data_IF_106281832220
#
_entry.id   IF_106281832220
#
_cell.length_a   1.000
_cell.length_b   1.000
_cell.length_c   1.000
_cell.angle_alpha   90.00
_cell.angle_beta   90.00
_cell.angle_gamma   90.00
#
_symmetry.space_group_name_H-M   'P 1'
#
loop_
_entity.id
_entity.type
_entity.pdbx_description
1 polymer ?
#
# COMPACT_ATOMS: atom_id res chain seq x y z
N UNK A 1 19.01 -14.81 -11.27
CA UNK A 1 17.88 -15.70 -12.08
C UNK A 1 18.11 -15.19 -13.33
N UNK A 2 18.41 -16.09 -14.49
CA UNK A 2 18.20 -15.69 -15.73
C UNK A 2 17.35 -17.09 -16.47
N UNK A 3 16.01 -16.11 -16.30
CA UNK A 3 15.31 -17.07 -17.05
C UNK A 3 14.26 -16.03 -18.10
N UNK A 4 14.42 -16.20 -18.99
CA UNK A 4 14.31 -15.38 -19.98
C UNK A 4 12.92 -16.43 -20.85
N UNK A 5 11.72 -16.60 -20.34
CA UNK A 5 11.07 -17.01 -21.19
C UNK A 5 9.96 -16.00 -21.84
N UNK A 6 9.82 -16.11 -23.36
CA UNK A 6 8.71 -14.96 -23.91
C UNK A 6 7.93 -14.41 -22.84
N UNK A 7 8.08 -14.75 -22.11
CA UNK A 7 6.39 -14.60 -21.21
C UNK A 7 6.98 -13.82 -19.47
N UNK A 8 8.11 -13.73 -19.20
CA UNK A 8 8.35 -12.92 -18.51
C UNK A 8 9.50 -12.51 -18.48
N UNK A 9 9.28 -10.79 -17.99
CA UNK A 9 10.53 -9.82 -17.52
C UNK A 9 10.97 -9.71 -16.77
N UNK A 10 12.42 -9.57 -16.28
CA UNK A 10 12.64 -9.21 -15.29
C UNK A 10 13.51 -7.76 -15.41
N UNK A 11 12.74 -7.08 -14.04
CA UNK A 11 12.79 -5.41 -14.15
C UNK A 11 13.40 -5.28 -12.89
N UNK A 12 14.40 -3.82 -13.00
CA UNK A 12 15.25 -3.49 -12.46
C UNK A 12 15.23 -1.89 -12.12
N UNK A 13 14.93 -1.60 -10.88
CA UNK A 13 15.18 0.25 -10.63
C UNK A 13 15.97 1.04 -11.85
N UNK A 14 16.72 0.37 -12.36
CA UNK A 14 17.55 1.19 -13.17
C UNK A 14 16.84 0.99 -14.58
N UNK A 15 16.29 0.47 -14.74
CA UNK A 15 16.03 0.32 -16.35
C UNK A 15 14.42 0.98 -16.48
N UNK A 16 13.70 0.40 -15.28
CA UNK A 16 12.04 0.94 -15.18
C UNK A 16 11.61 2.12 -14.23
N UNK A 17 10.83 2.12 -14.81
CA UNK A 17 9.88 2.95 -13.61
C UNK A 17 8.78 2.64 -12.98
N UNK A 18 8.88 2.57 -11.54
CA UNK A 18 8.01 1.71 -10.78
C UNK A 18 6.54 2.17 -10.61
N UNK A 19 6.16 3.29 -10.66
CA UNK A 19 5.06 3.91 -11.09
C UNK A 19 4.30 3.22 -12.27
N UNK A 20 5.53 3.55 -13.68
CA UNK A 20 5.14 3.29 -14.97
C UNK A 20 4.24 2.10 -14.69
N UNK A 21 5.28 0.79 -14.30
CA UNK A 21 4.68 -0.67 -13.90
C UNK A 21 3.38 -1.13 -13.04
N UNK A 22 3.53 -0.58 -11.76
CA UNK A 22 1.93 -0.24 -11.27
C UNK A 22 1.21 0.48 -11.59
N UNK A 23 1.33 1.48 -12.95
CA UNK A 23 -0.26 2.08 -13.37
C UNK A 23 -0.37 1.29 -14.68
N UNK A 24 0.44 0.27 -15.22
CA UNK A 24 0.07 -1.23 -16.11
C UNK A 24 -0.19 -2.40 -15.84
N UNK A 25 0.27 -2.63 -14.93
CA UNK A 25 0.18 -3.94 -14.43
C UNK A 25 -1.94 -4.62 -14.34
N UNK A 26 -2.45 -5.48 -14.29
CA UNK A 26 -3.87 -5.87 -14.07
C UNK A 26 -3.80 -6.29 -13.36
N UNK A 27 -2.59 -7.02 -12.25
CA UNK A 27 -2.59 -7.24 -10.92
C UNK A 27 -1.61 -7.18 -10.01
N UNK A 28 -1.26 -7.10 -9.00
CA UNK A 28 -0.19 -7.28 -7.88
C UNK A 28 -0.18 -9.01 -7.34
N UNK A 29 0.32 -9.61 -7.61
CA UNK A 29 1.34 -10.35 -6.46
C UNK A 29 2.56 -9.31 -5.60
N UNK A 30 2.18 -9.91 -4.34
CA UNK A 30 3.60 -9.50 -3.61
C UNK A 30 3.09 -10.18 -1.87
N UNK A 31 4.00 -9.89 -1.19
CA UNK A 31 4.03 -10.67 -0.05
C UNK A 31 4.14 -9.15 1.29
N UNK A 32 4.63 -8.77 1.49
CA UNK A 32 4.96 -8.05 2.86
C UNK A 32 4.95 -6.78 2.42
N UNK A 33 5.34 -6.20 1.22
CA UNK A 33 5.71 -5.00 0.64
C UNK A 33 4.69 -4.22 0.91
N UNK A 34 4.96 -2.84 1.32
CA UNK A 34 3.35 -1.68 1.10
C UNK A 34 3.57 -1.53 -0.42
N UNK A 35 4.19 -1.47 -1.68
CA UNK A 35 3.53 -1.29 -2.73
C UNK A 35 1.98 -1.88 -3.29
N UNK A 36 1.25 -2.42 -2.15
CA UNK A 36 -0.04 -2.87 -2.17
C UNK A 36 -0.73 -1.72 -1.92
N UNK A 37 -0.39 -0.74 -1.38
CA UNK A 37 -1.27 0.37 -0.63
C UNK A 37 -1.18 1.15 -2.18
N UNK A 38 -0.39 1.00 -3.25
CA UNK A 38 -0.70 1.92 -4.17
C UNK A 38 -0.75 1.21 -5.45
N UNK A 39 -1.24 0.00 -5.49
CA UNK A 39 -1.90 -1.05 -6.27
C UNK A 39 -3.80 -0.64 -6.12
N UNK A 40 -4.07 -0.78 -4.43
CA UNK A 40 -5.15 -0.65 -4.21
C UNK A 40 -6.07 0.69 -4.31
N UNK A 41 -4.60 1.65 -4.59
CA UNK A 41 -5.10 2.95 -4.28
C UNK A 41 -5.72 3.27 -5.68
N UNK A 42 -4.80 2.59 -7.05
CA UNK A 42 -5.42 2.34 -8.43
C UNK A 42 -6.54 1.34 -8.78
N UNK A 43 -7.02 0.89 -7.50
CA UNK A 43 -8.45 -0.17 -8.14
C UNK A 43 -8.29 -1.39 -8.01
N UNK A 44 -6.83 -1.56 -8.46
CA UNK A 44 -6.59 -3.23 -9.05
C UNK A 44 -6.46 -3.80 -7.92
N UNK A 45 -6.41 -5.13 -8.72
CA UNK A 45 -6.05 -6.40 -7.80
C UNK A 45 -5.18 -6.53 -6.76
N UNK A 46 -5.37 -7.05 -5.92
CA UNK A 46 -4.08 -7.47 -5.43
C UNK A 46 -4.48 -8.81 -4.97
N UNK A 47 -2.97 -9.68 -4.41
CA UNK A 47 -2.92 -11.31 -3.91
C UNK A 47 -1.61 -11.02 -3.57
N UNK A 48 -1.95 -11.50 -2.31
CA UNK A 48 -0.80 -11.48 -1.11
C UNK A 48 -0.27 -13.28 -1.07
N UNK A 49 1.13 -13.67 -1.29
CA UNK A 49 1.37 -15.01 -1.23
C UNK A 49 2.59 -14.76 -0.07
N UNK A 50 1.91 -14.91 1.21
CA UNK A 50 2.66 -14.92 2.32
C UNK A 50 2.88 -16.67 2.66
N UNK A 51 4.31 -17.54 2.08
CA UNK A 51 4.27 -18.40 2.58
C UNK A 51 5.30 -19.20 3.96
N UNK A 52 5.63 -17.96 4.27
CA UNK A 52 6.91 -17.61 4.87
C UNK A 52 6.78 -16.59 6.28
N UNK A 53 5.21 -16.50 6.31
CA UNK A 53 4.69 -15.68 7.57
C UNK A 53 5.02 -15.62 9.10
N UNK A 54 5.16 -16.80 9.51
CA UNK A 54 5.85 -17.47 10.73
C UNK A 54 7.33 -16.97 10.90
N UNK A 55 8.34 -16.71 9.82
CA UNK A 55 9.19 -16.81 9.88
C UNK A 55 9.27 -15.19 9.50
N UNK A 56 9.05 -14.95 8.58
CA UNK A 56 8.67 -13.31 8.44
C UNK A 56 8.52 -12.37 9.49
N UNK A 57 7.64 -12.47 10.67
CA UNK A 57 7.29 -12.05 11.81
C UNK A 57 8.29 -12.38 13.02
N UNK A 58 8.99 -13.50 12.67
CA UNK A 58 9.66 -13.96 13.84
C UNK A 58 11.46 -12.66 13.80
N UNK A 59 11.88 -12.83 12.66
CA UNK A 59 13.05 -12.04 12.30
C UNK A 59 12.86 -10.56 11.62
N UNK A 60 11.89 -10.46 10.98
CA UNK A 60 11.29 -8.78 10.38
C UNK A 60 10.80 -8.00 11.08
N UNK A 61 9.28 -7.81 10.98
CA UNK A 61 8.66 -7.46 11.75
C UNK A 61 7.45 -7.59 12.74
N UNK A 62 7.09 -7.25 13.78
CA UNK A 62 5.82 -6.99 14.87
C UNK A 62 5.09 -7.23 14.50
N UNK A 63 3.82 -7.76 14.74
CA UNK A 63 2.12 -7.65 14.10
C UNK A 63 2.02 -6.02 14.47
N UNK A 64 1.90 -5.19 13.33
CA UNK A 64 1.37 -4.31 13.56
C UNK A 64 -0.20 -3.70 13.77
N UNK A 65 -0.76 -2.71 13.64
CA UNK A 65 -2.23 -2.31 13.53
C UNK A 65 -3.07 -2.80 12.34
N UNK A 66 -2.38 -3.32 11.32
CA UNK A 66 -2.82 -3.56 9.75
C UNK A 66 -2.56 -5.16 9.94
N UNK A 67 -3.87 -5.81 9.95
CA UNK A 67 -3.78 -7.33 9.34
C UNK A 67 -4.06 -7.37 8.24
N UNK A 68 -3.35 -8.21 7.36
CA UNK A 68 -3.51 -8.26 5.74
C UNK A 68 -4.48 -9.08 5.66
N UNK A 69 -5.41 -10.32 6.45
CA UNK A 69 -6.34 -10.76 6.11
C UNK A 69 -7.95 -10.09 6.54
N UNK A 70 -7.52 -9.21 7.65
CA UNK A 70 -8.80 -8.26 8.02
C UNK A 70 -8.75 -7.21 7.06
N UNK A 71 -7.58 -6.22 7.32
CA UNK A 71 -7.29 -5.23 6.43
C UNK A 71 -7.20 -4.99 5.02
N UNK A 72 -6.71 -6.15 4.73
CA UNK A 72 -5.66 -6.27 3.37
C UNK A 72 -7.11 -5.97 2.24
N UNK A 73 -6.38 -5.83 1.02
CA UNK A 73 -7.58 -5.71 -0.67
C UNK A 73 -6.84 -6.65 -1.41
N UNK A 74 -7.09 -8.17 -0.97
CA UNK A 74 -7.04 -8.89 -1.74
C UNK A 74 -6.63 -10.15 -0.95
N UNK A 75 -6.91 -11.35 -2.03
CA UNK A 75 -6.40 -12.90 -0.55
C UNK A 75 -5.15 -12.96 -0.16
N UNK A 76 -4.95 -13.56 1.38
CA UNK A 76 -4.05 -14.35 1.68
C UNK A 76 -3.80 -15.57 1.02
N UNK A 77 -2.51 -15.70 0.45
CA UNK A 77 -2.17 -17.15 -0.07
C UNK A 77 -0.88 -17.59 0.50
N UNK A 78 -1.02 -18.86 0.94
CA UNK A 78 0.10 -19.50 2.32
C UNK A 78 0.35 -20.54 1.65
N UNK A 79 -0.08 -21.24 0.51
CA UNK A 79 0.40 -22.10 -0.52
C UNK A 79 0.34 -21.96 -1.96
N UNK A 80 1.23 -22.25 -2.69
CA UNK A 80 1.22 -22.38 -3.82
C UNK A 80 0.01 -22.62 -4.89
N UNK A 81 -0.92 -23.46 -4.41
CA UNK A 81 -2.19 -23.65 -5.06
C UNK A 81 -3.19 -22.69 -4.89
N UNK A 82 -3.18 -22.19 -3.50
CA UNK A 82 -4.21 -21.25 -2.96
C UNK A 82 -3.80 -19.77 -4.10
N UNK A 83 -2.28 -19.63 -4.38
CA UNK A 83 -2.27 -18.70 -5.13
C UNK A 83 -2.74 -18.96 -6.63
N UNK A 84 -2.52 -20.44 -6.95
CA UNK A 84 -2.66 -20.27 -8.67
C UNK A 84 -4.45 -20.02 -8.73
N UNK A 85 -5.07 -20.82 -7.66
CA UNK A 85 -6.45 -20.44 -7.56
C UNK A 85 -6.86 -18.99 -7.38
N UNK A 86 -6.42 -17.93 -6.43
CA UNK A 86 -6.93 -16.64 -6.60
C UNK A 86 -6.19 -15.73 -7.83
N UNK A 87 -5.10 -16.27 -8.60
CA UNK A 87 -4.67 -15.57 -9.87
C UNK A 87 -5.71 -16.06 -10.86
N UNK A 88 -6.67 -17.87 -10.91
CA UNK A 88 -7.36 -18.23 -12.01
C UNK A 88 -8.56 -16.97 -11.91
N UNK A 89 -9.17 -17.43 -10.50
CA UNK A 89 -10.68 -16.53 -10.06
C UNK A 89 -10.48 -15.00 -10.54
N UNK A 90 -9.00 -14.26 -10.31
CA UNK A 90 -8.90 -12.69 -11.08
C UNK A 90 -9.12 -12.72 -12.32
N UNK A 91 -8.67 -13.69 -12.69
CA UNK A 91 -8.04 -13.53 -14.53
C UNK A 91 -10.21 -14.21 -15.06
N UNK A 92 -10.83 -14.98 -14.66
CA UNK A 92 -12.11 -15.16 -14.63
C UNK A 92 -12.95 -13.87 -14.60
N UNK A 93 -12.85 -13.29 -13.70
CA UNK A 93 -12.91 -12.12 -12.82
C UNK A 93 -12.99 -10.98 -13.96
N UNK A 94 -11.78 -11.19 -14.93
CA UNK A 94 -11.77 -9.94 -15.82
C UNK A 94 -10.59 -8.75 -15.15
N UNK A 95 -9.68 -9.70 -14.18
CA UNK A 95 -8.83 -9.04 -13.27
C UNK A 95 -9.76 -7.63 -12.33
N UNK A 96 -11.09 -7.24 -12.07
CA UNK A 96 -11.34 -6.57 -11.69
C UNK A 96 -11.21 -7.13 -9.94
N UNK A 97 -10.89 -5.88 -9.17
CA UNK A 97 -10.86 -5.92 -7.33
C UNK A 97 -12.73 -6.33 -7.28
N UNK A 98 -12.32 -7.20 -6.28
CA UNK A 98 -13.67 -8.26 -5.98
C UNK A 98 -14.49 -7.12 -4.94
N UNK A 99 -15.74 -6.74 -4.70
CA UNK A 99 -16.52 -6.13 -4.47
C UNK A 99 -16.04 -5.61 -2.59
N UNK A 100 -15.81 -7.03 -2.32
CA UNK A 100 -15.21 -6.95 -0.37
C UNK A 100 -14.08 -6.07 -0.48
N UNK A 101 -12.78 -6.32 -1.35
CA UNK A 101 -11.56 -5.58 -1.61
C UNK A 101 -11.99 -4.03 -1.96
N UNK A 102 -12.75 -3.96 -2.61
CA UNK A 102 -13.27 -2.46 -2.71
C UNK A 102 -13.91 -1.56 -1.99
N UNK A 103 -14.36 -2.32 -1.33
CA UNK A 103 -15.50 -1.64 0.09
C UNK A 103 -13.93 -1.33 0.55
N UNK A 104 -13.17 -2.37 1.18
CA UNK A 104 -11.86 -2.15 2.41
C UNK A 104 -11.12 -0.91 1.70
N UNK A 105 -10.52 -0.90 0.36
CA UNK A 105 -10.19 0.34 -0.38
C UNK A 105 -10.86 1.70 -0.04
N UNK A 106 -12.17 1.72 -0.49
CA UNK A 106 -13.16 2.96 -0.29
C UNK A 106 -12.90 3.36 0.93
N UNK A 107 -12.49 2.70 1.94
CA UNK A 107 -12.62 3.01 3.57
C UNK A 107 -11.44 3.61 3.90
N UNK A 108 -10.38 2.41 3.31
CA UNK A 108 -9.05 2.91 3.82
C UNK A 108 -8.45 4.28 2.80
N UNK A 109 -8.86 4.51 1.87
CA UNK A 109 -8.91 5.99 0.98
C UNK A 109 -9.87 6.70 1.13
N UNK A 110 -10.33 7.28 1.44
CA UNK A 110 -12.00 7.78 1.12
C UNK A 110 -11.57 9.03 0.22
N UNK A 111 -10.15 9.75 -0.13
CA UNK A 111 -10.03 10.70 -0.85
C UNK A 111 -9.37 10.36 -1.88
N UNK A 112 -10.47 10.47 -3.10
CA UNK A 112 -9.35 10.23 -4.62
C UNK A 112 -9.64 11.45 -5.44
N UNK A 113 -9.47 12.88 -5.16
CA UNK A 113 -9.48 13.68 -5.88
C UNK A 113 -8.74 14.76 -6.16
N UNK A 114 -7.87 14.47 -6.15
CA UNK A 114 -6.47 14.62 -6.58
C UNK A 114 -5.96 15.45 -5.75
N UNK A 115 -6.33 15.86 -4.27
CA UNK A 115 -5.67 17.36 -3.82
C UNK A 115 -5.23 16.74 -2.29
N UNK A 116 -4.58 15.55 -2.10
CA UNK A 116 -3.99 15.14 -1.12
C UNK A 116 -2.60 15.53 -0.86
N UNK A 117 -1.50 15.80 -1.86
CA UNK A 117 -0.85 17.04 -1.48
C UNK A 117 -0.89 18.19 -1.12
N UNK A 118 -2.00 18.74 -1.32
CA UNK A 118 -3.09 20.77 -1.31
C UNK A 118 -3.22 20.62 0.35
N UNK A 119 -3.90 19.26 0.89
CA UNK A 119 -4.43 19.26 2.16
C UNK A 119 -3.27 18.56 3.38
N UNK A 120 -2.06 17.90 2.81
CA UNK A 120 -1.10 17.94 3.10
C UNK A 120 0.22 19.22 3.55
N UNK A 121 0.02 19.91 2.99
CA UNK A 121 0.37 21.23 2.63
C UNK A 121 0.08 22.12 3.68
N UNK A 122 -1.48 22.32 3.79
CA UNK A 122 -2.55 23.08 4.49
C UNK A 122 -1.86 22.35 5.69
N UNK A 123 -2.27 21.37 6.30
CA UNK A 123 -1.81 20.57 7.59
C UNK A 123 -0.01 21.06 8.60
N UNK A 124 0.40 20.97 7.60
CA UNK A 124 1.94 21.65 7.87
C UNK A 124 1.70 23.01 7.97
N UNK A 125 1.45 23.84 7.23
CA UNK A 125 1.31 24.95 7.37
C UNK A 125 0.71 25.65 8.68
N UNK A 126 -0.49 24.70 9.04
CA UNK A 126 -1.78 25.08 10.25
C UNK A 126 -0.57 24.72 11.24
N UNK A 127 -0.01 23.71 11.40
CA UNK A 127 1.04 23.35 12.63
C UNK A 127 1.88 24.44 12.74
N UNK A 128 2.99 25.04 11.71
CA UNK A 128 3.55 25.68 12.18
C UNK A 128 3.31 27.21 12.49
N UNK A 129 2.47 27.37 12.36
CA UNK A 129 1.67 28.31 12.55
C UNK A 129 1.51 28.25 14.06
N UNK A 130 0.59 26.99 14.52
CA UNK A 130 0.43 26.54 15.96
C UNK A 130 1.35 26.69 16.82
N UNK A 131 2.83 26.54 16.57
CA UNK A 131 4.08 26.28 16.91
C UNK A 131 4.41 27.56 17.40
N UNK A 132 4.59 28.56 16.16
CA UNK A 132 4.98 29.90 16.67
C UNK A 132 4.06 30.54 17.57
N UNK A 133 2.65 30.48 17.97
CA UNK A 133 2.01 30.88 18.77
C UNK A 133 2.41 30.55 20.35
N UNK A 134 2.75 29.20 20.39
CA UNK A 134 3.27 28.70 21.34
C UNK A 134 4.31 28.97 21.98
N UNK A 135 5.16 29.41 21.18
CA UNK A 135 6.64 29.80 21.13
C UNK A 135 6.52 30.91 21.35
N UNK A 136 5.37 31.97 21.32
CA UNK A 136 5.71 33.32 21.70
C UNK A 136 4.87 33.78 23.01
N UNK A 137 3.76 33.04 23.52
CA UNK A 137 3.45 32.65 24.79
C UNK A 137 4.15 32.05 25.76
N UNK A 138 4.82 31.08 25.39
CA UNK A 138 5.85 30.53 26.98
C UNK A 138 7.13 31.84 26.51
N UNK A 139 7.49 32.76 25.51
CA UNK A 139 8.59 33.77 25.85
C UNK A 139 8.07 34.76 26.65
N UNK A 140 6.41 34.98 26.53
CA UNK A 140 5.84 36.63 27.26
C UNK A 140 5.74 35.74 28.40
N UNK A 141 5.41 34.36 29.05
CA UNK A 141 5.33 34.15 30.52
C UNK A 141 6.56 34.02 30.96
N UNK A 142 7.70 34.08 30.39
CA UNK A 142 8.65 33.64 30.84
C UNK A 142 9.81 35.25 31.84
N UNK A 143 9.37 36.68 31.12
CA UNK A 143 9.66 37.65 30.70
C UNK A 143 8.32 38.37 32.11
N UNK A 144 8.01 37.87 32.92
CA UNK A 144 6.97 38.25 33.60
C UNK A 144 7.45 37.48 35.39
N UNK A 145 8.66 36.53 35.09
CA UNK A 145 9.13 35.96 36.97
C UNK A 145 10.62 37.23 37.15
#
# INVERSE_FOLDING_TARGET
>A
FKSGSDRSTIVSKETHDVQELLMDCALLVTDYSSVFLDVAFLRKPVVYYQFDEEEFRKYHYQKGYFDFRRDGFGPVCTTQEALLEALTESFENGMEMQTEYAQRTERFFPLHDGNNCRRTFEAIARLKERNKKHAAESESLSVHL
#
